data_IF_001277728495
#
_entry.id   IF_001277728495
#
_cell.length_a   1.000
_cell.length_b   1.000
_cell.length_c   1.000
_cell.angle_alpha   90.00
_cell.angle_beta   90.00
_cell.angle_gamma   90.00
#
_symmetry.space_group_name_H-M   'P 1'
#
loop_
_entity.id
_entity.type
_entity.pdbx_description
1 polymer ?
#
# COMPACT_ATOMS: atom_id res chain seq x y z
N UNK A 1 -8.40 7.14 0.72
CA UNK A 1 -8.38 6.03 -0.21
C UNK A 1 -7.09 6.36 -0.90
N UNK A 2 -6.51 7.29 -0.92
CA UNK A 2 -4.78 7.74 -1.46
C UNK A 2 -4.11 7.35 -0.65
N UNK A 3 -3.62 7.17 0.26
CA UNK A 3 -2.48 7.44 1.28
C UNK A 3 -2.71 5.66 1.28
N UNK A 4 -3.86 4.67 0.73
CA UNK A 4 -3.69 3.29 0.78
C UNK A 4 -2.85 2.85 -0.28
N UNK A 5 -3.62 3.31 -1.58
CA UNK A 5 -2.57 2.87 -2.70
C UNK A 5 -1.40 3.55 -2.63
N UNK A 6 -1.10 4.85 -2.12
CA UNK A 6 0.69 5.51 -2.17
C UNK A 6 1.63 3.79 -1.32
N UNK A 7 0.86 3.65 0.02
CA UNK A 7 1.53 3.04 0.74
C UNK A 7 2.13 1.91 0.00
N UNK A 8 0.85 0.94 -0.52
CA UNK A 8 0.83 -0.30 -1.22
C UNK A 8 2.03 -0.03 -2.99
N UNK A 9 1.79 0.89 -3.21
CA UNK A 9 2.73 0.93 -4.30
C UNK A 9 3.86 1.10 -3.84
N UNK A 10 4.46 2.07 -2.60
CA UNK A 10 6.00 2.13 -2.46
C UNK A 10 6.68 0.74 -1.38
N UNK A 11 5.63 0.51 -0.74
CA UNK A 11 5.95 -1.13 -0.31
C UNK A 11 6.15 -2.47 -0.65
N UNK A 12 5.33 -2.04 -2.31
CA UNK A 12 5.45 -3.23 -2.74
C UNK A 12 7.07 -3.41 -3.48
N UNK A 13 6.80 -1.73 -3.89
CA UNK A 13 8.51 -1.33 -4.80
C UNK A 13 9.44 -1.54 -3.65
N UNK A 14 9.70 -1.43 -2.88
CA UNK A 14 10.28 -1.48 -1.73
C UNK A 14 10.87 -3.02 -1.72
N UNK A 15 10.15 -4.20 -1.63
CA UNK A 15 9.88 -5.48 -1.63
C UNK A 15 10.79 -5.80 -3.05
N UNK A 16 10.42 -5.44 -4.23
CA UNK A 16 11.10 -5.55 -5.75
C UNK A 16 12.64 -5.36 -5.30
N UNK A 17 13.50 -3.94 -4.98
CA UNK A 17 14.18 -3.31 -5.25
C UNK A 17 15.41 -3.53 -3.79
N UNK A 18 14.50 -4.19 -2.73
CA UNK A 18 15.47 -4.36 -1.51
C UNK A 18 16.78 -4.59 -1.24
N UNK A 19 16.71 -5.87 -2.53
CA UNK A 19 18.12 -6.70 -2.75
C UNK A 19 19.25 -5.93 -3.87
N UNK A 20 18.30 -5.27 -4.53
CA UNK A 20 19.49 -4.64 -5.29
C UNK A 20 19.95 -3.26 -4.61
N UNK A 21 19.15 -2.53 -3.56
CA UNK A 21 19.37 -1.23 -3.03
C UNK A 21 20.87 -1.26 -2.41
N UNK A 22 21.23 0.06 -1.86
CA UNK A 22 22.09 -0.23 -1.00
C UNK A 22 21.74 -0.10 0.58
N UNK A 23 23.00 -0.41 1.73
CA UNK A 23 22.05 0.00 2.85
C UNK A 23 21.54 1.30 3.38
N UNK A 24 21.95 2.15 2.98
CA UNK A 24 21.52 3.62 3.14
C UNK A 24 20.69 3.84 2.39
N UNK A 25 20.44 3.48 1.43
CA UNK A 25 19.00 3.47 0.54
C UNK A 25 17.93 2.76 1.28
N UNK A 26 18.16 1.82 1.51
CA UNK A 26 17.30 0.76 2.13
C UNK A 26 17.02 1.33 3.43
N UNK A 27 17.71 1.96 3.98
CA UNK A 27 17.64 2.88 5.70
C UNK A 27 16.79 4.00 5.20
N UNK A 28 17.08 5.23 4.39
CA UNK A 28 16.36 5.81 4.37
C UNK A 28 14.97 5.67 3.55
N UNK A 29 14.71 4.87 2.67
CA UNK A 29 13.52 4.44 2.61
C UNK A 29 12.36 3.91 3.48
N UNK A 30 12.92 2.89 3.76
CA UNK A 30 12.67 2.43 5.76
C UNK A 30 11.64 3.63 6.14
N UNK A 31 12.56 4.11 6.75
CA UNK A 31 12.39 5.38 7.30
C UNK A 31 11.31 6.47 6.53
N UNK A 32 10.95 7.07 5.20
CA UNK A 32 10.09 7.29 4.91
C UNK A 32 8.95 6.49 5.30
N UNK A 33 9.11 5.16 4.75
CA UNK A 33 7.84 4.63 4.56
C UNK A 33 7.30 4.37 6.00
N UNK A 34 7.74 4.40 7.15
CA UNK A 34 7.38 4.47 8.39
C UNK A 34 6.62 6.01 8.83
N UNK A 35 7.52 6.74 8.19
CA UNK A 35 7.49 8.24 9.22
C UNK A 35 6.03 8.55 8.07
N UNK A 36 5.73 8.28 7.10
CA UNK A 36 5.10 8.93 6.38
C UNK A 36 3.64 8.04 6.35
N UNK A 37 3.55 6.81 6.45
CA UNK A 37 2.50 5.71 6.95
C UNK A 37 1.93 5.09 7.97
N UNK A 38 3.26 4.74 8.45
CA UNK A 38 2.80 3.72 9.45
C UNK A 38 3.10 4.70 11.12
N UNK A 39 4.13 5.13 11.52
CA UNK A 39 4.09 6.56 12.58
C UNK A 39 2.07 6.54 13.44
N UNK A 40 2.38 6.70 14.34
CA UNK A 40 0.71 7.12 14.70
C UNK A 40 0.60 8.76 14.39
N UNK A 41 1.91 9.67 14.27
CA UNK A 41 1.70 10.89 14.37
C UNK A 41 1.69 11.08 12.63
N UNK A 42 1.84 10.05 11.63
CA UNK A 42 2.06 10.33 10.52
C UNK A 42 0.49 10.92 9.40
N UNK A 43 0.70 11.90 8.43
CA UNK A 43 0.12 12.44 7.97
C UNK A 43 -1.05 11.51 7.40
N UNK A 44 -0.21 11.15 6.18
CA UNK A 44 -1.05 9.13 5.33
C UNK A 44 -0.73 8.24 6.34
N UNK A 45 -0.97 8.74 7.70
CA UNK A 45 -1.09 7.08 8.52
C UNK A 45 -2.15 6.01 7.70
N UNK A 46 -1.85 5.12 7.34
CA UNK A 46 -2.78 4.16 6.95
C UNK A 46 -3.83 3.08 8.21
N UNK A 47 -4.48 2.83 7.65
CA UNK A 47 -5.57 2.14 8.91
C UNK A 47 -5.36 0.57 9.06
N UNK A 48 -4.27 0.17 10.04
CA UNK A 48 -3.56 -0.97 10.55
C UNK A 48 -3.67 -1.35 11.95
N UNK A 49 -4.17 -2.78 12.06
CA UNK A 49 -3.64 -3.10 13.04
C UNK A 49 -2.78 -3.01 13.82
N UNK A 50 -2.64 -2.65 15.18
CA UNK A 50 -1.74 -1.97 16.13
C UNK A 50 -0.71 -3.37 16.24
N UNK A 51 -0.88 -4.01 16.71
CA UNK A 51 0.30 -5.38 16.17
C UNK A 51 0.81 -5.33 14.79
N UNK A 52 0.45 -5.21 13.94
CA UNK A 52 1.21 -4.73 12.64
C UNK A 52 2.40 -3.48 12.88
N UNK A 53 1.30 -2.37 13.33
CA UNK A 53 2.33 -1.00 13.72
C UNK A 53 3.30 -1.28 14.66
N UNK A 54 3.18 -2.04 15.99
CA UNK A 54 4.37 -2.40 16.57
C UNK A 54 5.45 -3.31 16.12
N UNK A 55 5.09 -4.03 15.47
CA UNK A 55 5.73 -5.03 14.50
C UNK A 55 6.97 -4.32 13.98
N UNK A 56 6.37 -3.70 13.20
CA UNK A 56 7.82 -2.52 12.10
C UNK A 56 8.25 -1.36 12.48
N UNK A 57 7.44 -0.95 14.11
CA UNK A 57 8.51 -0.15 14.62
C UNK A 57 9.44 -0.35 15.69
N UNK A 58 9.17 -1.91 16.02
CA UNK A 58 10.45 -2.19 16.50
C UNK A 58 11.29 -2.53 15.69
N UNK A 59 11.51 -2.70 14.62
CA UNK A 59 12.17 -2.67 13.37
C UNK A 59 12.70 -1.38 13.22
N UNK A 60 12.25 -0.20 13.56
CA UNK A 60 12.57 0.83 13.80
C UNK A 60 13.70 1.32 14.81
N UNK A 61 13.35 0.77 15.74
CA UNK A 61 14.22 1.11 17.02
C UNK A 61 15.42 0.16 17.03
N UNK A 62 15.67 -0.71 16.35
CA UNK A 62 16.85 -1.88 16.33
C UNK A 62 16.61 -3.21 17.19
N UNK A 63 14.90 -3.29 17.15
CA UNK A 63 14.80 -4.34 18.25
C UNK A 63 15.06 -5.89 17.03
N UNK A 64 14.87 -6.07 16.10
CA UNK A 64 14.48 -6.79 14.41
C UNK A 64 15.81 -5.80 13.69
N UNK A 65 16.52 -6.53 12.65
CA UNK A 65 16.53 -6.48 11.28
C UNK A 65 15.55 -5.79 10.40
N UNK A 66 16.13 -4.61 9.66
CA UNK A 66 15.39 -4.19 8.58
C UNK A 66 15.21 -5.48 7.26
N UNK A 67 14.51 -5.87 6.56
CA UNK A 67 14.55 -6.89 5.98
C UNK A 67 13.32 -6.63 5.03
N UNK A 68 13.22 -7.37 3.89
CA UNK A 68 12.58 -7.68 2.12
C UNK A 68 11.26 -7.53 2.66
N UNK A 69 10.77 -7.97 3.55
CA UNK A 69 9.31 -8.66 4.26
C UNK A 69 8.85 -7.66 5.12
N UNK A 70 9.22 -7.01 5.59
CA UNK A 70 9.01 -5.73 6.98
C UNK A 70 7.45 -5.23 7.00
N UNK A 71 6.88 -5.17 5.31
CA UNK A 71 5.78 -4.79 5.32
C UNK A 71 5.02 -5.83 4.64
N UNK A 72 4.93 -6.97 4.70
CA UNK A 72 3.94 -8.04 3.78
C UNK A 72 2.67 -8.17 4.58
N UNK A 73 2.62 -7.77 5.58
CA UNK A 73 1.19 -8.05 6.66
C UNK A 73 0.57 -6.36 5.82
N UNK A 74 1.52 -5.75 5.99
CA UNK A 74 0.60 -4.25 6.16
C UNK A 74 0.45 -3.79 4.77
N UNK A 75 1.07 -4.65 3.84
CA UNK A 75 0.59 -4.53 2.16
C UNK A 75 -0.24 -5.19 2.19
N UNK A 76 -1.41 -6.61 2.36
CA UNK A 76 -1.75 -7.50 2.47
C UNK A 76 -2.89 -6.75 2.93
N UNK A 77 -3.32 -6.01 4.57
CA UNK A 77 -4.36 -5.77 5.11
C UNK A 77 -4.48 -4.20 4.19
N UNK A 78 -3.78 -3.56 3.70
CA UNK A 78 -4.07 -2.09 2.88
C UNK A 78 -4.62 -2.93 1.38
N UNK A 79 -4.01 -3.77 0.97
CA UNK A 79 -5.07 -4.23 -0.17
C UNK A 79 -6.33 -4.68 0.26
N UNK A 80 -6.63 -5.18 0.87
CA UNK A 80 -7.61 -5.85 1.42
C UNK A 80 -8.82 -4.72 1.71
N UNK A 81 -8.23 -3.67 2.24
CA UNK A 81 -8.96 -2.51 2.77
C UNK A 81 -9.28 -1.77 1.47
N UNK A 82 -8.67 -1.78 0.60
CA UNK A 82 -9.01 -1.18 -0.96
C UNK A 82 -9.65 -1.84 -1.27
N UNK A 83 -9.67 -3.12 -1.63
CA UNK A 83 -10.44 -3.75 -2.21
C UNK A 83 -12.17 -3.77 -1.64
N UNK A 84 -12.22 -3.46 -0.55
CA UNK A 84 -13.43 -3.77 0.39
C UNK A 84 -14.47 -2.21 0.24
N UNK A 85 -13.20 -1.44 0.03
CA UNK A 85 -13.67 -0.18 0.50
C UNK A 85 -13.32 0.97 -0.29
N UNK A 86 -11.92 0.81 -1.12
CA UNK A 86 -11.74 2.11 -2.27
C UNK A 86 -12.64 1.29 -3.98
N UNK A 87 -12.24 0.37 -4.10
CA UNK A 87 -12.84 -0.59 -5.46
C UNK A 87 -14.37 -0.22 -5.40
N UNK A 88 -15.32 -0.62 -4.93
CA UNK A 88 -16.33 -0.46 -5.15
C UNK A 88 -16.74 0.82 -5.24
N UNK A 89 -16.67 2.25 -4.65
CA UNK A 89 -16.97 2.96 -4.93
C UNK A 89 -16.18 3.80 -5.87
N UNK A 90 -15.11 3.57 -5.75
CA UNK A 90 -14.45 3.84 -7.65
C UNK A 90 -15.75 3.39 -8.62
N UNK A 91 -15.87 1.88 -8.77
CA UNK A 91 -16.49 1.52 -10.15
C UNK A 91 -18.20 2.04 -9.80
N UNK A 92 -18.46 2.99 -9.13
CA UNK A 92 -19.52 3.78 -8.75
C UNK A 92 -19.15 4.85 -9.54
N UNK A 93 -17.88 5.66 -9.75
CA UNK A 93 -17.80 7.10 -10.46
C UNK A 93 -18.15 7.03 -11.85
N UNK A 94 -18.60 8.32 -12.10
CA UNK A 94 -18.50 8.85 -13.28
C UNK A 94 -17.16 8.24 -14.30
N UNK A 95 -16.18 8.26 -13.69
CA UNK A 95 -14.79 8.04 -14.36
C UNK A 95 -14.99 6.53 -14.74
N UNK A 96 -15.08 5.71 -13.69
CA UNK A 96 -15.23 4.54 -14.29
C UNK A 96 -16.39 3.72 -15.27
N UNK A 97 -17.99 4.59 -14.78
CA UNK A 97 -18.59 4.18 -15.55
C UNK A 97 -18.84 4.73 -17.19
N UNK A 98 -18.32 5.71 -17.12
CA UNK A 98 -18.18 6.66 -18.57
C UNK A 98 -16.92 5.97 -19.79
N UNK A 99 -16.02 5.48 -18.89
CA UNK A 99 -14.83 4.82 -19.84
C UNK A 99 -14.77 3.19 -19.51
N UNK A 100 -15.41 2.36 -18.72
CA UNK A 100 -15.13 1.06 -18.58
C UNK A 100 -16.47 0.17 -18.40
N UNK A 101 -17.61 0.90 -18.12
CA UNK A 101 -18.59 -0.09 -18.43
C UNK A 101 -19.38 0.41 -19.70
N UNK A 102 -19.00 1.42 -20.61
CA UNK A 102 -19.70 1.72 -21.55
C UNK A 102 -18.97 1.10 -23.07
N UNK A 103 -17.47 0.27 -22.56
CA UNK A 103 -16.72 -0.94 -23.59
C UNK A 103 -17.54 -1.84 -23.38
N UNK A 104 -17.63 -2.53 -21.81
CA UNK A 104 -18.67 -3.56 -22.03
C UNK A 104 -19.91 -4.22 -22.92
N UNK A 105 -20.62 -2.68 -23.17
CA UNK A 105 -21.74 -2.93 -23.65
C UNK A 105 -21.77 -3.08 -25.32
N UNK A 106 -20.54 -2.69 -25.69
CA UNK A 106 -20.33 -3.01 -27.49
C UNK A 106 -20.30 -4.47 -27.36
N UNK A 107 -19.53 -5.24 -27.05
CA UNK A 107 -19.16 -6.19 -26.51
C UNK A 107 -20.43 -7.41 -26.85
N UNK A 108 -21.53 -7.15 -26.20
CA UNK A 108 -22.89 -8.36 -26.37
C UNK A 108 -23.87 -7.69 -26.80
N UNK A 109 -23.45 -7.06 -28.03
CA UNK A 109 -24.46 -6.50 -28.89
C UNK A 109 -23.84 -7.29 -30.56
N UNK A 110 -22.54 -7.89 -30.37
CA UNK A 110 -22.27 -8.25 -31.82
C UNK A 110 -21.96 -9.71 -31.95
N UNK A 111 -23.46 -10.42 -31.40
CA UNK A 111 -23.65 -12.14 -31.33
C UNK A 111 -24.69 -12.25 -31.81
#
# INVERSE_FOLDING_TARGET
>A
MLQNYYFWREATLWKKTFRSEKEHERLFRFRFLVQNFIDQDAIMRINIPYEMQRDVMGVLNGEKPISENVFDKCVSEVYLLMLTHSWPRFMRTDLYRKNFLAQDIDLDLEQ
#
